data_IF_216944808928
#
_entry.id   IF_216944808928
#
_cell.length_a   1.000
_cell.length_b   1.000
_cell.length_c   1.000
_cell.angle_alpha   90.00
_cell.angle_beta   90.00
_cell.angle_gamma   90.00
#
_symmetry.space_group_name_H-M   'P 1'
#
loop_
_entity.id
_entity.type
_entity.pdbx_description
1 polymer ?
#
# COMPACT_ATOMS: atom_id res chain seq x y z
N UNK A 1 -18.86 -4.32 0.51
CA UNK A 1 -18.49 -3.28 1.66
C UNK A 1 -17.31 -2.96 2.32
N UNK A 2 -16.85 -3.67 2.50
CA UNK A 2 -15.01 -3.52 3.04
C UNK A 2 -14.09 -2.60 2.42
N UNK A 3 -14.00 -2.88 0.89
CA UNK A 3 -12.87 -2.64 0.18
C UNK A 3 -13.54 -0.71 -0.06
N UNK A 4 -14.87 -0.42 0.05
CA UNK A 4 -14.93 0.90 -0.07
C UNK A 4 -14.28 1.92 1.62
N UNK A 5 -14.31 1.28 2.19
CA UNK A 5 -14.06 1.75 3.72
C UNK A 5 -12.30 1.81 3.70
N UNK A 6 -11.84 0.29 3.12
CA UNK A 6 -9.97 0.18 2.54
C UNK A 6 -9.57 1.68 2.09
N UNK A 7 -10.76 2.08 0.31
CA UNK A 7 -10.41 3.37 -0.18
C UNK A 7 -10.16 4.60 0.56
N UNK A 8 -11.32 4.55 1.16
CA UNK A 8 -11.72 5.98 2.16
C UNK A 8 -10.47 6.07 3.35
N UNK A 9 -10.12 5.01 3.90
CA UNK A 9 -9.08 5.10 5.39
C UNK A 9 -8.19 5.36 4.11
N UNK A 10 -7.48 4.82 3.36
CA UNK A 10 -6.49 5.04 1.98
C UNK A 10 -6.30 6.60 1.51
N UNK A 11 -7.55 7.52 1.45
CA UNK A 11 -7.43 9.04 0.80
C UNK A 11 -7.05 9.80 1.95
N UNK A 12 -7.75 9.13 2.96
CA UNK A 12 -7.27 9.61 4.15
C UNK A 12 -6.00 9.83 4.97
N UNK A 13 -4.85 8.52 4.47
CA UNK A 13 -3.81 8.52 4.94
C UNK A 13 -3.31 9.32 4.13
N UNK A 14 -3.51 9.05 2.46
CA UNK A 14 -2.56 9.83 1.50
C UNK A 14 -2.31 11.33 1.75
N UNK A 15 -4.02 11.65 1.76
CA UNK A 15 -4.01 13.63 2.46
C UNK A 15 -3.07 13.74 3.47
N UNK A 16 -3.09 12.61 4.94
CA UNK A 16 -2.16 13.33 5.88
C UNK A 16 -1.00 13.49 5.93
N UNK A 17 -0.32 12.42 5.08
CA UNK A 17 0.93 12.57 4.58
C UNK A 17 1.47 14.11 3.45
N UNK A 18 0.34 14.38 2.19
CA UNK A 18 0.16 15.18 1.60
C UNK A 18 0.36 16.71 2.50
N UNK A 19 -0.44 16.85 3.68
CA UNK A 19 -0.23 17.98 4.29
C UNK A 19 1.30 18.16 4.70
N UNK A 20 2.02 17.52 5.05
CA UNK A 20 3.13 17.40 5.59
C UNK A 20 4.65 17.67 4.14
N UNK A 21 4.52 16.72 3.21
CA UNK A 21 5.38 16.77 1.96
C UNK A 21 4.92 18.33 1.37
N UNK A 22 5.90 19.05 1.63
CA UNK A 22 6.56 20.39 0.63
C UNK A 22 6.00 20.49 -0.43
N UNK A 23 7.11 20.80 -1.36
CA UNK A 23 7.14 21.06 -2.62
C UNK A 23 6.66 19.32 -3.48
N UNK A 24 6.67 18.27 -2.72
CA UNK A 24 6.26 16.79 -3.18
C UNK A 24 4.93 16.14 -3.10
N UNK A 25 4.26 17.06 -2.47
CA UNK A 25 2.82 16.79 -2.54
C UNK A 25 2.11 15.94 -3.54
N UNK A 26 2.58 16.59 -4.81
CA UNK A 26 1.39 15.63 -6.12
C UNK A 26 2.19 13.85 -5.89
N UNK A 27 3.14 13.77 -5.65
CA UNK A 27 3.85 12.38 -6.07
C UNK A 27 3.22 11.66 -4.26
N UNK A 28 3.68 12.30 -3.04
CA UNK A 28 2.92 11.49 -2.29
C UNK A 28 2.12 11.32 -2.02
N UNK A 29 1.24 12.17 -2.39
CA UNK A 29 -0.55 12.01 -2.41
C UNK A 29 -0.82 10.55 -3.31
N UNK A 30 -0.04 10.52 -4.70
CA UNK A 30 -0.61 9.53 -5.95
C UNK A 30 0.20 8.20 -4.89
N UNK A 31 1.45 8.23 -4.49
CA UNK A 31 2.50 6.84 -3.96
C UNK A 31 1.60 6.38 -2.68
N UNK A 32 0.93 7.18 -1.49
CA UNK A 32 0.65 6.76 -0.60
C UNK A 32 -0.54 6.28 -0.75
N UNK A 33 -1.66 6.85 -1.63
CA UNK A 33 -3.01 6.51 -2.25
C UNK A 33 -2.64 4.90 -2.52
N UNK A 34 -2.14 5.10 -3.89
CA UNK A 34 -1.99 3.75 -4.34
C UNK A 34 -1.60 2.22 -3.13
N UNK A 35 -0.52 2.66 -2.56
CA UNK A 35 -0.01 1.89 -1.93
C UNK A 35 -0.63 1.46 -1.12
N UNK A 36 -1.43 2.86 -0.26
CA UNK A 36 -2.73 1.72 1.13
C UNK A 36 -3.37 1.36 0.32
N UNK A 37 -4.14 1.89 -0.47
CA UNK A 37 -5.45 1.24 -0.92
C UNK A 37 -5.28 -0.03 -1.76
N UNK A 38 -3.90 -0.53 -2.39
CA UNK A 38 -4.14 -1.87 -2.93
C UNK A 38 -4.13 -3.12 -1.54
N UNK A 39 -2.71 -2.25 -0.67
CA UNK A 39 -2.73 -3.31 0.71
C UNK A 39 -4.02 -3.38 1.30
N UNK A 40 -4.86 -2.31 2.13
CA UNK A 40 -6.06 -1.86 2.59
C UNK A 40 -7.17 -3.30 2.12
N UNK A 41 -7.28 -2.57 0.41
CA UNK A 41 -8.00 -3.68 -0.35
C UNK A 41 -7.68 -5.06 -0.28
N UNK A 42 -6.63 -5.38 -0.55
CA UNK A 42 -5.98 -7.13 -0.04
C UNK A 42 -6.48 -7.82 0.98
N UNK A 43 -6.21 -6.64 2.16
CA UNK A 43 -6.18 -7.62 3.57
C UNK A 43 -7.86 -7.34 4.00
N UNK A 44 -8.53 -6.39 3.68
CA UNK A 44 -10.10 -6.28 4.61
C UNK A 44 -11.57 -6.44 3.26
N UNK A 45 -10.61 -6.26 2.14
CA UNK A 45 -11.70 -6.26 1.16
C UNK A 45 -11.98 -7.43 0.26
N UNK A 46 -11.38 -8.46 0.19
CA UNK A 46 -11.01 -9.50 -0.41
C UNK A 46 -11.43 -10.64 0.57
N UNK A 47 -12.55 -11.38 0.14
CA UNK A 47 -13.35 -12.65 0.77
C UNK A 47 -12.56 -13.79 0.17
N UNK A 48 -11.95 -14.47 1.17
CA UNK A 48 -11.60 -15.78 0.56
C UNK A 48 -12.32 -16.84 1.19
N UNK A 49 -12.40 -17.73 -0.23
CA UNK A 49 -13.14 -19.00 0.52
C UNK A 49 -12.42 -19.75 1.28
N UNK A 50 -10.94 -19.65 0.94
CA UNK A 50 -10.14 -20.68 2.14
C UNK A 50 -9.71 -19.68 3.28
N UNK A 51 -10.07 -20.40 5.02
CA UNK A 51 -9.96 -19.62 5.70
C UNK A 51 -7.77 -19.29 5.86
N UNK A 52 -7.26 -20.13 5.47
CA UNK A 52 -5.96 -20.09 4.98
C UNK A 52 -5.39 -19.28 4.16
N UNK A 53 -5.70 -19.22 3.01
CA UNK A 53 -5.47 -18.08 2.26
C UNK A 53 -6.03 -16.88 2.71
N UNK A 54 -7.46 -16.40 3.20
CA UNK A 54 -7.21 -15.51 4.09
C UNK A 54 -6.71 -14.93 5.22
N UNK A 55 -5.68 -15.63 5.79
CA UNK A 55 -4.90 -15.17 7.34
C UNK A 55 -3.85 -14.93 5.96
N UNK A 56 -2.92 -15.52 5.33
CA UNK A 56 -1.46 -15.21 4.72
C UNK A 56 -1.73 -14.14 4.00
N UNK A 57 -2.83 -13.59 3.19
CA UNK A 57 -3.27 -12.37 1.83
C UNK A 57 -3.08 -11.33 3.17
N UNK A 58 -3.72 -11.38 4.53
CA UNK A 58 -4.09 -10.44 5.30
C UNK A 58 -2.59 -10.15 6.11
N UNK A 59 -1.77 -11.07 6.56
CA UNK A 59 -0.35 -10.99 7.35
C UNK A 59 0.23 -10.00 5.87
N UNK A 60 0.32 -10.54 4.88
CA UNK A 60 1.24 -10.05 3.86
C UNK A 60 0.61 -8.29 3.76
N UNK A 61 -0.71 -8.77 3.63
CA UNK A 61 -1.05 -6.95 3.31
C UNK A 61 -0.47 -6.18 4.85
N UNK A 62 -1.05 -6.43 6.11
CA UNK A 62 -0.82 -6.35 6.64
C UNK A 62 0.70 -5.80 7.16
N UNK A 63 1.96 -6.67 6.72
CA UNK A 63 3.30 -5.91 6.47
C UNK A 63 3.71 -5.37 5.38
N UNK A 64 3.36 -5.15 4.04
CA UNK A 64 3.32 -4.42 3.59
C UNK A 64 3.08 -2.85 3.50
N UNK A 65 1.64 -2.74 4.18
CA UNK A 65 1.30 -1.69 4.90
C UNK A 65 2.06 -0.62 5.76
N UNK A 66 2.25 -1.31 6.84
CA UNK A 66 3.33 -1.05 7.81
C UNK A 66 4.95 -0.42 6.78
N UNK A 67 5.34 -0.91 6.30
CA UNK A 67 6.90 -0.79 5.24
C UNK A 67 6.13 -0.15 4.29
N UNK A 68 4.97 0.21 3.61
CA UNK A 68 4.58 1.56 2.63
C UNK A 68 4.38 2.81 3.72
N UNK A 69 3.51 2.75 4.75
CA UNK A 69 3.49 3.53 5.88
C UNK A 69 4.68 4.35 6.33
N UNK A 70 5.61 4.15 6.22
CA UNK A 70 7.15 3.68 6.83
C UNK A 70 7.56 4.34 6.12
N UNK A 71 7.87 4.27 4.69
CA UNK A 71 8.38 4.41 3.31
C UNK A 71 7.70 6.09 2.98
N UNK A 72 6.46 6.15 3.30
CA UNK A 72 5.82 7.58 3.09
C UNK A 72 6.24 8.13 4.16
N UNK A 73 6.48 7.88 5.07
CA UNK A 73 6.93 9.04 5.76
C UNK A 73 8.14 9.34 5.91
N UNK A 74 8.85 8.27 5.76
CA UNK A 74 10.71 9.08 5.64
C UNK A 74 10.48 10.06 4.60
N UNK A 75 9.97 9.78 3.63
CA UNK A 75 10.28 10.54 2.14
C UNK A 75 9.09 12.24 2.08
N UNK A 76 8.28 11.83 3.24
CA UNK A 76 7.09 12.95 4.29
C UNK A 76 8.02 14.07 4.56
N UNK A 77 8.70 13.58 5.34
CA UNK A 77 10.12 14.36 6.32
C UNK A 77 11.39 14.33 5.87
N UNK A 78 11.45 14.05 4.99
CA UNK A 78 13.15 13.67 4.01
C UNK A 78 12.98 14.18 2.56
N UNK A 79 13.32 15.62 2.65
CA UNK A 79 13.41 16.27 1.32
C UNK A 79 14.15 15.21 0.11
N UNK A 80 14.38 14.29 -0.41
CA UNK A 80 14.48 13.08 -1.22
C UNK A 80 14.49 13.35 -2.50
N UNK A 81 14.74 13.17 -3.74
CA UNK A 81 14.84 13.06 -4.94
C UNK A 81 13.17 12.32 -5.00
N UNK A 82 12.08 13.10 -6.00
CA UNK A 82 11.05 12.87 -6.56
C UNK A 82 11.20 11.18 -7.27
N UNK A 83 12.31 11.42 -8.24
CA UNK A 83 12.92 10.15 -9.29
C UNK A 83 12.96 8.77 -8.28
N UNK A 84 13.65 8.93 -6.94
CA UNK A 84 13.95 8.02 -6.12
C UNK A 84 12.45 7.53 -5.63
N UNK A 85 11.60 8.22 -4.84
CA UNK A 85 10.13 7.86 -4.35
C UNK A 85 9.41 7.27 -5.04
N UNK A 86 9.46 7.60 -6.49
CA UNK A 86 8.77 6.48 -7.91
C UNK A 86 8.86 5.61 -7.77
N UNK A 87 10.53 5.34 -8.09
CA UNK A 87 10.73 3.93 -8.11
C UNK A 87 11.01 3.12 -7.13
N UNK A 88 11.20 3.41 -5.85
CA UNK A 88 11.22 2.67 -4.39
C UNK A 88 9.15 2.21 -4.22
N UNK A 89 8.73 3.37 -4.40
CA UNK A 89 7.19 3.00 -4.00
C UNK A 89 6.87 2.23 -5.15
N UNK A 90 6.76 2.18 -6.28
CA UNK A 90 6.77 1.33 -7.53
C UNK A 90 7.12 0.14 -7.34
N UNK A 91 8.32 -0.08 -6.86
CA UNK A 91 9.09 -1.67 -6.90
C UNK A 91 8.02 -2.15 -5.64
N UNK A 92 8.17 -1.42 -4.69
CA UNK A 92 7.68 -2.19 -3.61
C UNK A 92 5.96 -2.66 -3.85
N UNK A 93 5.75 -2.05 -4.79
CA UNK A 93 4.20 -2.07 -4.83
C UNK A 93 4.05 -3.54 -6.30
N UNK A 94 4.83 -3.27 -6.65
CA UNK A 94 4.92 -4.95 -8.06
C UNK A 94 6.11 -5.90 -7.24
N UNK A 95 6.02 -5.71 -5.60
CA UNK A 95 6.99 -6.76 -5.16
C UNK A 95 5.73 -7.36 -4.80
N UNK A 96 4.67 -6.40 -3.43
CA UNK A 96 3.36 -7.28 -3.15
C UNK A 96 2.43 -7.71 -4.16
N UNK A 97 2.39 -7.14 -5.12
CA UNK A 97 1.39 -8.06 -6.52
C UNK A 97 1.87 -9.51 -6.73
N UNK A 98 3.43 -9.22 -6.91
CA UNK A 98 4.13 -10.79 -7.21
C UNK A 98 3.70 -10.99 -6.26
N UNK A 99 3.87 -11.30 -5.06
CA UNK A 99 3.98 -12.08 -3.81
C UNK A 99 2.67 -12.63 -3.43
N UNK A 100 1.69 -11.29 -3.84
CA UNK A 100 -0.12 -11.91 -3.30
C UNK A 100 -0.63 -12.99 -4.79
N UNK A 101 0.32 -12.85 -6.27
CA UNK A 101 -0.55 -13.81 -7.10
C UNK A 101 0.62 -14.94 -6.76
N UNK A 102 1.60 -15.21 -6.04
CA UNK A 102 2.40 -16.59 -5.69
C UNK A 102 1.62 -17.21 -4.72
N UNK A 103 1.11 -16.67 -3.59
CA UNK A 103 0.03 -17.45 -2.62
C UNK A 103 -1.42 -17.66 -3.16
N UNK A 104 -1.60 -16.62 -4.69
CA UNK A 104 -3.03 -17.37 -5.26
C UNK A 104 -2.62 -18.71 -6.24
N UNK A 105 -1.28 -18.63 -6.92
CA UNK A 105 -0.97 -19.67 -7.88
C UNK A 105 -0.88 -21.05 -7.55
N UNK A 106 0.22 -20.73 -5.91
CA UNK A 106 0.70 -22.28 -5.42
C UNK A 106 -0.33 -23.37 -4.98
N UNK A 107 -2.15 -22.97 -5.33
CA UNK A 107 -2.97 -24.30 -4.94
C UNK A 107 -3.78 -24.22 -6.17
N UNK A 108 -3.57 -24.37 -7.40
CA UNK A 108 -4.06 -24.79 -8.84
C UNK A 108 -4.11 -26.39 -9.09
#
# INVERSE_FOLDING_TARGET
MNAVIALAVSALIAFGFCSFAGSLKYYVLVGAFLSCATTLVAMIGVVHEHERRGVNVRVLGGLFLVFFLLLNAIFAFVDLSPTAYIVLSGLGLLVFVFVANLIGSVQQ
#
